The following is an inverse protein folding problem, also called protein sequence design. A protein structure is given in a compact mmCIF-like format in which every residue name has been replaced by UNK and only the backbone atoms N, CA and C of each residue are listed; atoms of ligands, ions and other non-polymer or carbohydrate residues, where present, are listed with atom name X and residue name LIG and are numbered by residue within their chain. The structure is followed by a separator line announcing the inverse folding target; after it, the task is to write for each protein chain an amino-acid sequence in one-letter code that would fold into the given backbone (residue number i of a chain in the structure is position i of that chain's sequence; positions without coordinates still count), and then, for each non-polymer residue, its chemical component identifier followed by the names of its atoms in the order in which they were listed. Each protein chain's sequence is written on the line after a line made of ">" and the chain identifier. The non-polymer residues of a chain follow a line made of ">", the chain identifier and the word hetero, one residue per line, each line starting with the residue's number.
data_IF_475927248859
#
_entry.id   IF_475927248859
#
_cell.length_a   1.000
_cell.length_b   1.000
_cell.length_c   1.000
_cell.angle_alpha   90.00
_cell.angle_beta   90.00
_cell.angle_gamma   90.00
#
_symmetry.space_group_name_H-M   'P 1'
#
loop_
_entity.id
_entity.type
_entity.pdbx_description
1 polymer ?
#
# COMPACT_ATOMS: atom_id res chain seq x y z
N UNK A 1 -6.32 20.58 -20.18
CA UNK A 1 -7.63 19.73 -20.52
C UNK A 1 -7.04 18.91 -19.78
N UNK A 2 -7.75 18.28 -18.72
CA UNK A 2 -7.66 17.61 -17.65
C UNK A 2 -7.28 15.88 -18.17
N UNK A 3 -5.99 15.40 -16.83
CA UNK A 3 -5.33 14.27 -17.47
C UNK A 3 -6.40 12.91 -17.61
N UNK A 4 -6.55 11.67 -18.59
CA UNK A 4 -7.51 10.85 -18.63
C UNK A 4 -7.48 10.16 -17.11
N UNK A 5 -8.90 9.80 -17.05
CA UNK A 5 -9.14 9.34 -16.19
C UNK A 5 -8.15 7.69 -15.37
N UNK A 6 -7.95 7.09 -16.69
CA UNK A 6 -6.85 5.65 -16.08
C UNK A 6 -5.77 6.63 -16.09
N UNK A 7 -5.27 7.36 -16.34
CA UNK A 7 -4.02 7.97 -15.44
C UNK A 7 -3.73 8.27 -14.53
N UNK A 8 -4.55 8.86 -14.00
CA UNK A 8 -5.44 9.25 -12.12
C UNK A 8 -5.38 8.21 -11.47
N UNK A 9 -5.89 7.63 -12.13
CA UNK A 9 -6.02 5.65 -11.54
C UNK A 9 -4.70 5.10 -10.92
N UNK A 10 -3.67 5.48 -12.41
CA UNK A 10 -2.61 4.74 -12.39
C UNK A 10 -1.49 5.22 -11.22
N UNK A 11 -1.78 6.70 -11.31
CA UNK A 11 -1.15 7.74 -10.26
C UNK A 11 -1.33 7.15 -8.61
N UNK A 12 -2.74 7.29 -8.20
CA UNK A 12 -2.98 7.06 -7.02
C UNK A 12 -2.49 5.29 -6.81
N UNK A 13 -2.53 4.21 -7.46
CA UNK A 13 -2.09 3.19 -7.60
C UNK A 13 -0.38 3.04 -6.88
N UNK A 14 0.03 3.68 -8.18
CA UNK A 14 1.33 4.09 -7.66
C UNK A 14 2.02 4.56 -6.41
N UNK A 15 1.28 5.99 -6.09
CA UNK A 15 1.31 5.95 -4.90
C UNK A 15 0.90 5.85 -3.38
N UNK A 16 0.38 4.93 -3.57
CA UNK A 16 -0.31 3.64 -2.78
C UNK A 16 0.51 2.59 -2.45
N UNK A 17 1.12 2.15 -3.14
CA UNK A 17 2.53 1.22 -3.58
C UNK A 17 3.75 2.22 -3.25
N UNK A 18 4.00 3.51 -3.53
CA UNK A 18 5.10 3.87 -2.53
C UNK A 18 5.46 3.91 -0.84
N UNK A 19 3.25 4.33 -0.81
CA UNK A 19 4.08 4.44 1.00
C UNK A 19 3.61 2.88 1.41
N UNK A 20 3.27 1.60 0.75
CA UNK A 20 3.06 0.50 1.24
C UNK A 20 4.91 -0.18 1.56
N UNK A 21 5.88 0.35 0.82
CA UNK A 21 7.38 0.45 0.74
C UNK A 21 7.89 1.24 1.24
N UNK A 22 7.71 2.35 1.86
CA UNK A 22 7.79 3.07 2.80
C UNK A 22 7.71 2.51 4.25
N UNK A 23 6.55 1.76 4.70
CA UNK A 23 6.18 1.37 5.63
C UNK A 23 6.81 0.17 5.59
N UNK A 24 7.10 -0.83 4.74
CA UNK A 24 8.15 -1.95 5.22
C UNK A 24 9.76 -1.43 5.43
N UNK A 25 9.65 -0.22 4.70
CA UNK A 25 11.54 -0.11 5.07
C UNK A 25 11.34 1.03 6.63
N UNK A 26 10.22 0.92 7.33
CA UNK A 26 10.13 1.52 8.56
C UNK A 26 10.99 0.53 9.76
N UNK A 27 12.66 1.19 10.04
CA UNK A 27 12.70 0.28 11.27
C UNK A 27 12.03 -0.05 12.62
N UNK A 28 11.23 0.65 12.94
CA UNK A 28 9.62 0.35 13.87
C UNK A 28 9.38 -1.42 13.59
N UNK A 29 9.71 -1.58 12.42
CA UNK A 29 9.24 -3.61 12.25
C UNK A 29 10.41 -4.37 12.19
N UNK A 30 11.48 -3.61 13.22
CA UNK A 30 12.56 -4.38 13.21
C UNK A 30 12.75 -4.43 14.70
N UNK A 31 12.39 -3.22 15.07
CA UNK A 31 12.48 -2.95 17.16
C UNK A 31 12.03 -4.15 17.46
N UNK A 32 11.47 -4.85 17.53
CA UNK A 32 10.67 -6.21 18.07
C UNK A 32 12.23 -7.31 18.13
N UNK A 33 13.25 -7.01 17.38
CA UNK A 33 14.61 -7.51 17.09
C UNK A 33 15.75 -7.06 18.06
N UNK A 34 15.81 -6.01 18.37
CA UNK A 34 16.26 -5.01 19.08
C UNK A 34 15.77 -4.78 20.61
N UNK A 35 14.43 -5.08 20.91
CA UNK A 35 13.57 -5.26 22.23
C UNK A 35 13.31 -6.59 22.11
N UNK A 36 14.07 -7.41 22.65
CA UNK A 36 13.98 -8.81 23.06
C UNK A 36 13.94 -8.54 24.94
N UNK A 37 13.79 -9.84 25.43
CA UNK A 37 13.79 -10.16 27.30
C UNK A 37 15.33 -9.52 27.76
N UNK A 38 16.39 -10.36 26.43
CA UNK A 38 17.80 -10.29 26.80
C UNK A 38 18.32 -8.58 26.68
N UNK A 39 17.57 -7.49 25.84
CA UNK A 39 17.92 -6.18 25.54
C UNK A 39 17.08 -5.16 26.32
N UNK A 40 15.79 -5.70 26.91
CA UNK A 40 14.89 -4.89 27.65
C UNK A 40 14.95 -4.80 29.06
N UNK A 41 15.35 -3.06 29.37
CA UNK A 41 15.91 -2.63 30.65
C UNK A 41 14.69 -1.75 31.61
N UNK A 42 13.54 -2.82 31.85
CA UNK A 42 12.68 -2.81 32.64
C UNK A 42 11.37 -3.54 32.81
N UNK A 43 10.53 -3.18 33.77
CA UNK A 43 9.75 -4.33 34.58
C UNK A 43 8.56 -4.98 32.70
N UNK A 44 8.36 -6.13 33.03
CA UNK A 44 7.48 -7.04 32.06
C UNK A 44 8.55 -6.30 30.49
N UNK A 45 9.16 -7.05 30.27
CA UNK A 45 10.06 -7.04 28.75
C UNK A 45 9.10 -7.94 27.97
N UNK A 46 8.20 -9.59 28.10
CA UNK A 46 7.06 -9.51 27.16
C UNK A 46 5.93 -9.02 27.22
N UNK A 47 5.64 -8.27 28.01
CA UNK A 47 4.30 -7.21 27.90
C UNK A 47 4.35 -6.42 26.43
N UNK A 48 5.81 -5.67 26.36
CA UNK A 48 6.71 -4.78 25.82
C UNK A 48 7.34 -5.51 24.15
N UNK A 49 7.53 -6.43 24.00
CA UNK A 49 7.58 -7.28 22.81
C UNK A 49 6.65 -7.87 22.52
N UNK A 50 5.13 -8.13 23.22
CA UNK A 50 3.90 -8.52 22.79
C UNK A 50 3.55 -7.02 22.14
N UNK A 51 3.69 -6.26 22.46
CA UNK A 51 3.23 -4.64 21.90
C UNK A 51 3.71 -4.30 20.75
N UNK A 52 5.22 -4.29 20.83
CA UNK A 52 5.68 -4.35 19.32
C UNK A 52 5.14 -5.34 18.56
N UNK A 53 5.46 -6.48 18.88
CA UNK A 53 4.74 -7.49 17.54
C UNK A 53 3.63 -7.13 17.11
N UNK A 54 2.41 -6.50 18.23
CA UNK A 54 1.39 -6.17 17.56
C UNK A 54 1.27 -5.09 17.00
N UNK A 55 2.24 -4.03 16.89
CA UNK A 55 2.34 -2.55 16.46
C UNK A 55 2.72 -3.11 14.86
N UNK A 56 4.00 -4.24 14.69
CA UNK A 56 4.09 -4.99 14.06
C UNK A 56 3.44 -5.43 12.77
N UNK A 57 2.76 -6.11 13.33
CA UNK A 57 1.67 -6.93 12.26
C UNK A 57 0.57 -5.96 11.66
N UNK A 58 0.13 -4.94 12.95
CA UNK A 58 -0.94 -4.22 12.38
C UNK A 58 -0.59 -3.24 11.01
N UNK A 59 1.27 -2.78 11.01
CA UNK A 59 1.55 -2.20 9.50
C UNK A 59 1.75 -3.04 9.01
N UNK A 60 1.60 -4.16 8.68
CA UNK A 60 1.86 -5.26 8.11
C UNK A 60 0.41 -5.52 6.81
N UNK A 61 -0.32 -5.35 7.73
CA UNK A 61 -1.83 -5.23 7.44
C UNK A 61 -1.98 -4.31 6.82
N UNK A 62 -1.68 -3.08 6.95
CA UNK A 62 -2.01 -1.98 6.06
C UNK A 62 -1.30 -1.81 4.84
N UNK A 63 -0.11 -2.31 5.07
CA UNK A 63 0.96 -2.90 3.75
C UNK A 63 -0.04 -3.06 2.30
N UNK A 64 -0.94 -4.65 2.88
CA UNK A 64 -1.91 -5.34 2.42
C UNK A 64 -2.85 -4.75 1.89
N UNK A 65 -3.39 -4.01 2.48
CA UNK A 65 -4.59 -3.15 2.61
C UNK A 65 -3.92 -2.21 1.12
N UNK A 66 -2.74 -1.55 1.76
CA UNK A 66 -2.49 -0.41 0.40
C UNK A 66 -2.39 -1.16 -0.92
N UNK A 67 -1.55 -2.44 -1.04
CA UNK A 67 -1.32 -3.63 -2.09
C UNK A 67 -2.90 -3.32 -2.48
N UNK A 68 -3.79 -4.33 -2.13
CA UNK A 68 -5.44 -4.35 -2.31
C UNK A 68 -5.67 -3.66 -3.46
N UNK A 69 -5.76 -1.67 -2.56
CA UNK A 69 -6.50 -0.64 -3.31
C UNK A 69 -5.57 -0.34 -4.25
N UNK A 70 -4.71 -0.34 -4.62
CA UNK A 70 -3.60 -0.52 -5.81
C UNK A 70 -4.16 -1.05 -6.82
N UNK A 71 -4.25 -2.66 -6.17
CA UNK A 71 -4.51 -3.36 -8.03
C UNK A 71 -5.96 -3.40 -8.02
N UNK A 72 -7.08 -2.75 -7.22
CA UNK A 72 -8.04 -2.48 -7.55
C UNK A 72 -7.93 -1.10 -8.41
N UNK A 73 -7.17 -0.35 -8.35
CA UNK A 73 -6.97 1.14 -8.88
C UNK A 73 -6.52 0.95 -10.22
N UNK A 74 -5.53 -0.02 -10.19
CA UNK A 74 -5.16 -0.47 -11.77
C UNK A 74 -6.24 -1.39 -12.42
N UNK A 75 -7.04 -2.18 -11.93
CA UNK A 75 -8.12 -2.36 -12.82
C UNK A 75 -8.94 -1.53 -13.31
N UNK A 76 -9.30 -0.46 -12.41
CA UNK A 76 -10.15 0.57 -12.73
C UNK A 76 -9.61 1.51 -13.88
N UNK A 77 -7.84 1.36 -14.36
CA UNK A 77 -7.55 2.23 -14.66
C UNK A 77 -7.65 1.27 -16.27
N UNK A 78 -7.81 -0.05 -16.15
CA UNK A 78 -7.59 -0.60 -17.23
C UNK A 78 -9.10 -0.57 -18.11
N UNK A 79 -10.12 -0.73 -17.03
CA UNK A 79 -11.79 -0.63 -17.44
C UNK A 79 -11.81 0.81 -18.47
N UNK A 80 -11.10 2.11 -17.58
CA UNK A 80 -11.07 3.19 -18.16
C UNK A 80 -10.55 3.19 -19.26
N UNK A 81 -9.14 2.47 -19.94
CA UNK A 81 -8.98 2.82 -21.35
C UNK A 81 -9.81 1.71 -22.26
N UNK A 82 -10.09 0.97 -21.41
CA UNK A 82 -11.16 0.24 -22.51
C UNK A 82 -12.15 1.07 -23.25
N UNK A 83 -13.44 1.15 -22.27
CA UNK A 83 -14.18 2.33 -22.33
C UNK A 83 -13.66 3.75 -23.53
N UNK A 84 -12.66 4.59 -22.89
CA UNK A 84 -11.97 5.11 -24.41
C UNK A 84 -12.26 4.96 -25.54
N UNK A 85 -11.52 4.04 -25.25
CA UNK A 85 -10.82 3.47 -27.09
C UNK A 85 -12.19 2.77 -27.76
N UNK A 86 -13.04 2.20 -26.91
CA UNK A 86 -14.62 1.83 -27.50
C UNK A 86 -15.37 3.02 -28.41
N UNK A 87 -15.21 3.71 -27.19
CA UNK A 87 -15.58 5.20 -27.71
C UNK A 87 -15.33 6.09 -28.55
N UNK A 88 -13.93 5.99 -28.90
CA UNK A 88 -13.31 6.54 -29.84
C UNK A 88 -13.21 5.46 -31.35
N UNK A 89 -13.59 4.35 -31.06
CA UNK A 89 -13.78 3.82 -32.59
C UNK A 89 -14.91 3.63 -33.22
N UNK A 90 -15.72 3.97 -32.44
CA UNK A 90 -17.49 4.22 -32.69
C UNK A 90 -17.81 5.90 -33.17
N UNK A 91 -16.75 6.67 -32.79
CA UNK A 91 -16.87 8.02 -32.61
C UNK A 91 -16.36 8.17 -34.15
N UNK A 92 -14.56 7.56 -34.71
CA UNK A 92 -13.83 7.69 -35.81
C UNK A 92 -14.13 7.04 -36.67
N UNK A 93 -15.59 6.14 -36.97
CA UNK A 93 -15.76 5.47 -37.34
C UNK A 93 -17.15 6.14 -38.42
N UNK A 94 -17.29 7.24 -37.86
CA UNK A 94 -18.21 8.26 -38.93
C UNK A 94 -17.61 9.39 -39.67
#
# INVERSE_FOLDING_TARGET
>A
MSAPLSDLYREQARTLRRFARRIEQLDALLLHRLTGPDTWVGPTPQWADGLVRGHRTTLLDEVDRLRRVASALERKAADAEAAERATNALTGAR
#
